data_IF_579753577545
#
_entry.id   IF_579753577545
#
_cell.length_a   1.000
_cell.length_b   1.000
_cell.length_c   1.000
_cell.angle_alpha   90.00
_cell.angle_beta   90.00
_cell.angle_gamma   90.00
#
_symmetry.space_group_name_H-M   'P 1'
#
loop_
_entity.id
_entity.type
_entity.pdbx_description
1 polymer ?
#
# COMPACT_ATOMS: atom_id res chain seq x y z
N UNK A 1 51.65 -0.96 3.68
CA UNK A 1 50.32 -2.40 3.06
C UNK A 1 49.40 -1.33 3.68
N UNK A 2 48.37 -0.27 2.99
CA UNK A 2 47.71 0.51 3.22
C UNK A 2 46.04 -0.10 3.26
N UNK A 3 45.36 -0.68 4.27
CA UNK A 3 44.22 -0.97 4.37
C UNK A 3 42.90 0.02 3.92
N UNK A 4 42.58 -0.62 2.71
CA UNK A 4 41.36 0.55 2.35
C UNK A 4 40.18 -0.03 2.71
N UNK A 5 39.93 0.33 4.06
CA UNK A 5 38.48 0.16 4.27
C UNK A 5 37.42 0.76 3.49
N UNK A 6 37.21 0.36 3.16
CA UNK A 6 35.89 0.54 1.95
C UNK A 6 34.63 1.49 2.91
N UNK A 7 34.81 2.68 2.50
CA UNK A 7 33.74 3.72 3.48
C UNK A 7 32.73 3.53 2.80
N UNK A 8 31.67 3.03 2.62
CA UNK A 8 30.17 2.66 1.94
C UNK A 8 29.51 4.40 2.26
N UNK A 9 29.13 4.35 0.79
CA UNK A 9 28.61 5.69 0.61
C UNK A 9 27.78 5.71 1.72
N UNK A 10 27.14 7.06 2.19
CA UNK A 10 25.76 7.11 2.65
C UNK A 10 24.79 6.75 1.65
N UNK A 11 24.88 6.91 0.61
CA UNK A 11 23.28 6.79 -0.22
C UNK A 11 23.57 5.09 -0.52
N UNK A 12 25.14 4.32 -0.64
CA UNK A 12 24.87 2.78 -0.32
C UNK A 12 24.38 2.09 0.82
N UNK A 13 24.44 2.68 2.00
CA UNK A 13 24.43 2.46 3.69
C UNK A 13 22.71 2.27 3.53
N UNK A 14 21.72 3.89 2.50
CA UNK A 14 20.60 4.00 2.50
C UNK A 14 19.88 2.97 1.95
N UNK A 15 20.67 2.64 0.67
CA UNK A 15 20.11 1.82 -0.08
C UNK A 15 19.95 0.02 0.24
N UNK A 16 21.31 -0.21 1.25
CA UNK A 16 21.60 -1.11 1.90
C UNK A 16 20.39 -1.45 3.11
N UNK A 17 19.91 -0.75 4.02
CA UNK A 17 18.90 -0.80 4.93
C UNK A 17 17.23 -1.13 4.32
N UNK A 18 17.41 -0.18 3.25
CA UNK A 18 16.28 -0.30 2.25
C UNK A 18 15.62 -1.49 1.80
N UNK A 19 17.34 -2.51 1.10
CA UNK A 19 16.96 -3.93 0.78
C UNK A 19 16.31 -4.82 1.38
N UNK A 20 16.94 -4.79 3.10
CA UNK A 20 16.67 -5.21 4.23
C UNK A 20 15.16 -4.85 4.20
N UNK A 21 14.71 -3.65 4.53
CA UNK A 21 13.41 -3.66 4.53
C UNK A 21 12.59 -4.15 3.56
N UNK A 22 12.71 -4.62 2.30
CA UNK A 22 12.17 -5.23 1.42
C UNK A 22 12.37 -6.65 1.24
N UNK A 23 12.93 -7.07 2.55
CA UNK A 23 13.25 -8.53 2.50
C UNK A 23 11.70 -9.23 3.62
N UNK A 24 12.52 -8.18 4.46
CA UNK A 24 11.44 -8.91 5.61
C UNK A 24 10.20 -8.20 5.39
N UNK A 25 9.70 -7.52 4.88
CA UNK A 25 8.49 -6.78 4.25
C UNK A 25 7.66 -8.52 3.35
N UNK A 26 8.40 -8.88 2.64
CA UNK A 26 7.96 -10.27 2.06
C UNK A 26 8.40 -11.35 2.89
N UNK A 27 9.21 -11.79 4.24
CA UNK A 27 8.87 -12.54 5.02
C UNK A 27 7.83 -12.24 5.76
N UNK A 28 6.84 -11.63 5.80
CA UNK A 28 6.03 -11.74 6.37
C UNK A 28 6.28 -10.95 7.97
N UNK A 29 7.43 -10.04 8.06
CA UNK A 29 7.96 -9.81 9.25
C UNK A 29 8.10 -7.75 9.31
N UNK A 30 6.95 -7.10 9.82
CA UNK A 30 6.94 -5.41 9.65
C UNK A 30 7.13 -4.52 10.04
N UNK A 31 7.73 -5.34 11.78
CA UNK A 31 8.18 -4.93 12.41
C UNK A 31 9.94 -4.75 12.19
N UNK A 32 10.78 -5.55 11.65
CA UNK A 32 11.78 -5.32 11.57
C UNK A 32 12.42 -4.51 10.02
N UNK A 33 11.10 -5.32 9.22
CA UNK A 33 11.33 -4.00 7.38
C UNK A 33 10.82 -2.56 8.13
N UNK A 34 10.40 -2.24 9.36
CA UNK A 34 10.00 -0.58 9.49
C UNK A 34 11.41 -0.23 10.26
N UNK A 35 12.14 -0.99 10.96
CA UNK A 35 13.20 -0.67 11.79
C UNK A 35 14.14 -0.01 10.76
N UNK A 36 14.32 -0.67 9.57
CA UNK A 36 15.12 -0.81 8.20
C UNK A 36 14.83 0.44 7.54
N UNK A 37 13.52 0.35 7.02
CA UNK A 37 12.77 1.49 6.50
C UNK A 37 13.19 2.95 7.41
N UNK A 38 13.34 2.74 8.58
CA UNK A 38 13.30 4.46 9.40
C UNK A 38 15.39 4.54 9.10
N UNK A 39 15.46 3.80 9.47
CA UNK A 39 17.39 4.05 9.14
C UNK A 39 17.49 4.46 7.43
N UNK A 40 17.06 3.60 6.11
CA UNK A 40 17.28 4.33 5.27
C UNK A 40 16.75 5.65 5.14
N UNK A 41 15.42 5.81 5.75
CA UNK A 41 14.71 7.59 5.72
C UNK A 41 15.80 8.38 6.23
N UNK A 42 16.71 8.12 7.73
CA UNK A 42 17.05 8.95 8.28
C UNK A 42 18.38 9.02 7.54
N UNK A 43 18.98 8.28 7.16
CA UNK A 43 20.32 8.77 5.62
C UNK A 43 19.53 9.45 4.64
N UNK A 44 18.54 9.47 3.95
CA UNK A 44 18.06 10.28 2.79
C UNK A 44 16.46 10.75 3.25
N UNK A 45 16.52 11.75 4.10
CA UNK A 45 14.81 11.82 4.60
C UNK A 45 14.32 12.57 3.31
N UNK A 46 14.56 12.94 2.30
CA UNK A 46 13.64 13.03 0.96
C UNK A 46 13.66 12.09 0.03
N UNK A 47 14.09 11.12 0.44
CA UNK A 47 13.64 10.15 -0.77
C UNK A 47 12.51 9.22 -0.52
N UNK A 48 11.44 9.60 -1.77
CA UNK A 48 9.76 9.08 -1.74
C UNK A 48 9.53 7.74 -1.58
N UNK A 49 10.48 6.85 -1.81
CA UNK A 49 10.79 5.39 -1.78
C UNK A 49 10.99 5.41 -0.09
N UNK A 50 11.50 5.87 0.52
CA UNK A 50 11.57 5.72 1.91
C UNK A 50 10.58 6.01 2.84
N UNK A 51 10.10 7.04 2.50
CA UNK A 51 9.24 8.09 2.67
C UNK A 51 7.73 6.91 2.62
N UNK A 52 7.59 6.47 1.81
CA UNK A 52 6.30 5.88 1.19
C UNK A 52 5.94 4.71 2.58
N UNK A 53 7.02 4.08 1.98
CA UNK A 53 7.65 2.48 2.91
C UNK A 53 7.85 2.70 4.27
N UNK A 54 8.27 4.13 5.03
CA UNK A 54 8.07 3.91 6.36
C UNK A 54 6.69 4.10 7.04
N UNK A 55 5.71 5.35 5.76
CA UNK A 55 4.76 5.47 6.54
C UNK A 55 3.61 4.19 6.06
N UNK A 56 3.91 3.40 5.17
CA UNK A 56 3.25 2.01 4.77
C UNK A 56 3.35 1.23 6.30
N UNK A 57 4.81 0.76 6.19
CA UNK A 57 4.88 0.17 7.76
C UNK A 57 4.53 0.30 9.07
N UNK A 58 4.63 1.80 9.18
CA UNK A 58 4.00 2.76 10.40
C UNK A 58 2.72 2.46 10.76
N UNK A 59 1.62 2.41 9.55
CA UNK A 59 0.50 1.74 9.45
C UNK A 59 0.36 0.10 10.14
N UNK A 60 0.75 -0.57 8.76
CA UNK A 60 1.09 -2.59 9.18
C UNK A 60 1.50 -2.69 10.41
N UNK A 61 2.36 -2.03 11.05
CA UNK A 61 3.31 -2.68 12.27
C UNK A 61 2.78 -2.01 13.76
N UNK A 62 2.76 -0.75 13.52
CA UNK A 62 2.53 -0.14 14.43
C UNK A 62 0.81 0.73 14.50
N UNK A 63 -0.04 0.38 13.41
CA UNK A 63 -0.86 0.72 13.99
C UNK A 63 -1.37 2.53 13.83
N UNK A 64 -0.08 3.09 13.15
CA UNK A 64 -0.06 4.47 13.42
C UNK A 64 -0.76 5.12 11.83
N UNK A 65 -1.68 5.18 11.77
CA UNK A 65 -2.35 5.30 10.78
C UNK A 65 -2.54 6.88 10.09
N UNK A 66 -2.27 7.48 10.76
CA UNK A 66 -2.57 9.66 10.61
C UNK A 66 -0.91 9.75 10.09
N UNK A 67 0.29 8.90 10.72
CA UNK A 67 1.56 9.35 9.99
C UNK A 67 1.88 8.31 9.04
N UNK A 68 1.42 7.17 9.15
CA UNK A 68 1.53 6.33 7.84
C UNK A 68 1.03 7.10 6.48
N UNK A 69 -0.49 7.76 6.80
CA UNK A 69 -0.73 8.69 5.29
C UNK A 69 -0.18 9.94 5.19
N UNK A 70 -0.20 10.24 6.32
CA UNK A 70 0.71 11.49 6.21
C UNK A 70 2.48 11.57 5.20
N UNK A 71 3.27 10.42 6.07
CA UNK A 71 4.65 10.00 4.99
C UNK A 71 4.21 9.55 3.77
N UNK A 72 3.18 8.53 3.56
CA UNK A 72 2.60 8.63 2.18
C UNK A 72 2.46 9.46 0.94
N UNK A 73 1.13 10.22 1.86
CA UNK A 73 0.91 11.75 0.57
C UNK A 73 2.32 12.77 0.52
N UNK A 74 3.09 12.98 1.89
CA UNK A 74 4.32 13.64 1.18
C UNK A 74 5.11 13.33 0.22
N UNK A 75 5.47 11.71 0.13
CA UNK A 75 6.01 11.03 -0.69
C UNK A 75 5.33 11.11 -2.27
N UNK A 76 4.12 10.88 -2.26
CA UNK A 76 2.94 11.36 -3.48
C UNK A 76 3.32 12.80 -4.04
N UNK A 77 3.49 13.53 -3.04
CA UNK A 77 3.86 15.51 -3.41
C UNK A 77 4.99 15.39 -3.90
N UNK A 78 6.25 14.46 -3.59
CA UNK A 78 7.55 14.60 -3.94
C UNK A 78 7.79 13.98 -5.57
N UNK A 79 6.46 12.93 -6.05
CA UNK A 79 6.58 12.13 -7.17
C UNK A 79 5.32 11.02 -7.09
N UNK A 80 4.54 11.98 -8.33
CA UNK A 80 3.40 11.49 -8.00
C UNK A 80 3.53 10.66 -9.61
N UNK A 81 4.23 10.09 -10.53
CA UNK A 81 4.30 9.44 -11.25
C UNK A 81 4.44 8.03 -11.42
N UNK A 82 4.66 7.64 -9.76
CA UNK A 82 5.56 6.35 -9.43
C UNK A 82 4.19 5.39 -8.87
N UNK A 83 3.88 4.40 -9.57
CA UNK A 83 2.98 3.73 -8.91
C UNK A 83 2.87 2.93 -7.57
N UNK A 84 4.16 2.87 -7.90
CA UNK A 84 4.21 1.72 -5.99
C UNK A 84 3.45 2.81 -4.79
N UNK A 85 4.08 4.18 -4.87
CA UNK A 85 3.80 5.12 -3.90
C UNK A 85 2.02 5.36 -3.73
N UNK A 86 1.19 5.17 -4.73
CA UNK A 86 -0.35 5.29 -4.70
C UNK A 86 -0.48 3.74 -3.96
N UNK A 87 0.04 2.39 -4.22
CA UNK A 87 -0.37 1.04 -4.06
C UNK A 87 0.23 1.60 -2.15
N UNK A 88 1.14 1.93 -1.75
CA UNK A 88 1.36 2.13 -0.56
C UNK A 88 0.64 2.34 0.21
N UNK A 89 0.07 4.18 -0.28
CA UNK A 89 -0.91 5.07 0.41
C UNK A 89 -2.45 3.97 0.08
N UNK A 90 -2.68 3.66 -0.64
CA UNK A 90 -4.36 2.73 -0.66
C UNK A 90 -3.57 1.38 0.29
N UNK A 91 -2.87 0.95 0.77
CA UNK A 91 -2.83 -0.32 1.66
C UNK A 91 -3.07 0.00 3.11
N UNK A 92 -2.19 1.71 3.50
CA UNK A 92 -2.41 2.37 4.34
C UNK A 92 -4.06 2.57 4.97
N UNK A 93 -4.86 3.32 3.93
CA UNK A 93 -6.38 3.30 3.95
C UNK A 93 -6.68 2.07 4.10
N UNK A 94 -6.31 0.72 3.54
CA UNK A 94 -7.48 -0.34 3.61
C UNK A 94 -6.89 -0.54 4.91
N UNK A 95 -5.64 -0.66 5.70
CA UNK A 95 -5.53 -1.27 7.06
C UNK A 95 -6.51 -0.48 8.32
N UNK A 96 -6.64 1.04 7.90
CA UNK A 96 -7.70 1.73 8.68
C UNK A 96 -9.07 1.73 8.07
N UNK A 97 -9.55 0.42 7.30
CA UNK A 97 -11.07 0.56 6.84
C UNK A 97 -11.63 1.53 6.11
N UNK A 98 -10.52 2.71 4.97
CA UNK A 98 -10.84 3.70 4.70
C UNK A 98 -10.88 2.91 3.23
N UNK A 99 -11.73 1.88 2.26
CA UNK A 99 -12.03 1.87 1.10
C UNK A 99 -11.94 2.57 -0.18
N UNK A 100 -12.85 3.42 0.43
CA UNK A 100 -13.43 4.27 -0.58
C UNK A 100 -12.00 5.18 -0.88
N UNK A 101 -11.37 5.51 -0.01
CA UNK A 101 -10.01 6.66 -0.17
C UNK A 101 -9.00 5.39 -0.77
N UNK A 102 -8.80 4.33 -0.26
CA UNK A 102 -7.99 3.24 -0.90
C UNK A 102 -8.68 3.36 -2.73
N UNK A 103 -9.72 3.02 -3.19
CA UNK A 103 -10.14 3.04 -4.25
C UNK A 103 -9.54 4.54 -5.23
N UNK A 104 -9.96 5.50 -4.36
CA UNK A 104 -9.79 6.53 -5.22
C UNK A 104 -8.47 7.23 -5.61
N UNK A 105 -7.44 6.56 -4.38
CA UNK A 105 -6.00 6.74 -4.77
C UNK A 105 -5.60 5.87 -5.85
N UNK A 106 -5.82 4.58 -5.55
CA UNK A 106 -5.54 3.98 -6.94
C UNK A 106 -6.44 4.19 -7.96
N UNK A 107 -7.03 4.84 -8.07
CA UNK A 107 -7.72 5.89 -9.55
C UNK A 107 -6.90 6.72 -10.04
N UNK A 108 -6.55 7.88 -9.23
CA UNK A 108 -5.82 8.61 -9.47
C UNK A 108 -4.23 7.88 -9.89
N UNK A 109 -4.08 6.84 -9.26
CA UNK A 109 -2.65 6.21 -9.20
C UNK A 109 -2.49 5.98 -11.37
N UNK A 110 -3.75 5.11 -11.72
CA UNK A 110 -3.72 5.10 -13.00
C UNK A 110 -3.76 6.33 -14.11
N UNK A 111 -3.60 7.29 -14.14
CA UNK A 111 -3.95 8.45 -14.58
C UNK A 111 -2.72 8.73 -13.95
N UNK A 112 -2.06 8.93 -13.10
CA UNK A 112 -0.66 9.66 -13.17
C UNK A 112 0.86 9.18 -13.46
N UNK A 113 0.50 7.22 -12.82
CA UNK A 113 1.65 6.94 -13.00
C UNK A 113 1.50 5.88 -13.97
N UNK A 114 0.34 5.97 -15.00
CA UNK A 114 -0.15 5.31 -16.25
C UNK A 114 -0.79 3.86 -16.10
N UNK A 115 -0.87 3.49 -16.94
CA UNK A 115 -2.14 1.95 -16.53
C UNK A 115 -1.10 0.90 -16.11
N UNK A 116 -0.50 1.21 -15.07
CA UNK A 116 0.04 -0.21 -14.11
C UNK A 116 -0.97 -1.24 -13.93
N UNK A 117 -0.31 -2.25 -14.69
CA UNK A 117 -0.96 -3.68 -13.69
C UNK A 117 -1.27 -3.62 -12.45
N UNK A 118 -0.21 -3.55 -11.58
CA UNK A 118 -0.66 -3.67 -10.32
C UNK A 118 -1.32 -2.85 -9.54
N UNK A 119 -1.59 -1.43 -10.08
CA UNK A 119 -2.60 -1.06 -9.42
C UNK A 119 -4.11 -1.53 -9.94
N UNK A 120 -3.94 -1.59 -11.31
CA UNK A 120 -5.57 -2.47 -11.89
C UNK A 120 -5.90 -4.02 -11.29
N UNK A 121 -4.88 -4.46 -10.74
CA UNK A 121 -4.81 -5.76 -10.02
C UNK A 121 -5.66 -5.68 -8.44
N UNK A 122 -4.77 -4.48 -7.75
CA UNK A 122 -5.44 -3.79 -6.35
C UNK A 122 -6.94 -3.36 -6.65
N UNK A 123 -7.16 -2.74 -7.52
CA UNK A 123 -8.54 -2.12 -7.38
C UNK A 123 -9.60 -3.74 -7.67
N UNK A 124 -8.86 -4.60 -8.40
CA UNK A 124 -10.04 -5.37 -8.63
C UNK A 124 -9.62 -6.62 -7.54
N UNK A 125 -8.75 -6.87 -6.33
CA UNK A 125 -8.92 -7.05 -5.23
C UNK A 125 -9.73 -6.34 -4.03
N UNK A 126 -9.71 -5.11 -4.27
CA UNK A 126 -10.99 -4.60 -3.06
C UNK A 126 -12.16 -3.98 -3.79
N UNK A 127 -12.02 -4.07 -5.00
CA UNK A 127 -13.47 -4.45 -5.73
C UNK A 127 -14.74 -5.69 -6.00
N UNK A 128 -13.88 -6.68 -5.50
CA UNK A 128 -14.34 -7.65 -4.93
C UNK A 128 -14.85 -8.02 -3.89
N UNK A 129 -14.34 -7.31 -2.64
CA UNK A 129 -14.68 -6.91 -1.28
C UNK A 129 -15.98 -6.01 -1.35
N UNK A 130 -17.38 -6.54 -2.16
CA UNK A 130 -18.28 -5.41 -1.94
C UNK A 130 -18.61 -5.44 -0.69
N UNK A 131 -18.99 -4.17 -0.01
CA UNK A 131 -19.64 -3.65 1.28
C UNK A 131 -21.06 -4.69 0.90
N UNK A 132 -21.35 -5.32 2.48
CA UNK A 132 -22.55 -6.04 2.87
C UNK A 132 -23.79 -5.14 2.28
N UNK A 133 -24.71 -5.11 1.49
CA UNK A 133 -25.70 -4.74 0.86
C UNK A 133 -26.85 -4.07 2.22
N UNK A 134 -26.73 -4.49 3.18
CA UNK A 134 -27.19 -3.98 4.33
C UNK A 134 -26.14 -3.87 5.61
N UNK A 135 -25.26 -2.31 5.36
CA UNK A 135 -24.52 -2.02 6.31
C UNK A 135 -24.45 -2.10 7.75
N UNK A 136 -25.69 -2.50 8.07
CA UNK A 136 -26.11 -2.30 9.54
C UNK A 136 -26.39 -3.75 10.21
N UNK A 137 -25.87 -4.75 9.46
CA UNK A 137 -25.84 -5.45 9.73
C UNK A 137 -24.64 -6.59 9.34
N UNK A 138 -24.72 -7.52 10.71
CA UNK A 138 -23.00 -8.29 9.99
C UNK A 138 -23.12 -8.86 9.12
N UNK A 139 -21.75 -8.89 8.59
CA UNK A 139 -21.40 -9.82 6.73
C UNK A 139 -22.00 -11.26 6.71
N UNK A 140 -21.75 -11.88 7.48
CA UNK A 140 -22.29 -13.17 8.10
C UNK A 140 -23.93 -13.05 8.01
N UNK A 141 -24.70 -12.18 8.49
CA UNK A 141 -26.01 -12.57 8.59
C UNK A 141 -26.01 -12.74 8.14
N UNK A 142 -27.54 -14.14 7.58
CA UNK A 142 -28.18 -14.92 6.01
C UNK A 142 -28.72 -14.06 4.94
N UNK A 143 -29.54 -12.72 5.79
CA UNK A 143 -30.03 -11.80 4.84
C UNK A 143 -28.87 -10.92 3.66
N UNK A 144 -27.70 -10.71 4.38
CA UNK A 144 -26.48 -9.63 3.60
C UNK A 144 -26.22 -11.21 2.46
N UNK A 145 -26.34 -12.42 3.06
CA UNK A 145 -25.97 -13.59 2.23
C UNK A 145 -26.86 -13.75 0.89
N UNK A 146 -28.04 -14.06 1.24
CA UNK A 146 -29.19 -14.09 0.23
C UNK A 146 -29.34 -12.55 -0.96
N UNK A 147 -29.23 -11.78 -0.59
CA UNK A 147 -29.53 -10.55 -1.36
C UNK A 147 -28.03 -10.58 -1.89
N UNK A 148 -27.08 -10.84 -1.25
CA UNK A 148 -25.55 -10.81 -2.08
C UNK A 148 -25.81 -11.53 -3.14
N UNK A 149 -26.04 -13.32 -3.12
CA UNK A 149 -26.57 -13.81 -3.96
C UNK A 149 -27.68 -13.58 -5.33
N UNK A 150 -28.68 -12.78 -5.13
CA UNK A 150 -29.43 -12.90 -5.92
C UNK A 150 -28.85 -11.44 -6.49
N UNK A 151 -28.30 -10.23 -6.03
CA UNK A 151 -27.36 -9.33 -6.79
C UNK A 151 -26.42 -9.49 -7.90
N UNK A 152 -25.37 -10.88 -7.96
CA UNK A 152 -24.51 -11.63 -8.36
C UNK A 152 -25.66 -11.83 -9.57
N UNK A 153 -26.36 -12.78 -9.60
CA UNK A 153 -27.58 -13.35 -10.61
C UNK A 153 -27.76 -12.13 -11.40
N UNK A 154 -28.38 -11.03 -10.82
CA UNK A 154 -29.22 -10.23 -11.91
C UNK A 154 -27.78 -8.70 -12.43
N UNK A 155 -26.80 -9.32 -12.15
CA UNK A 155 -25.31 -8.24 -12.91
C UNK A 155 -24.47 -9.16 -13.48
N UNK A 156 -24.47 -10.18 -13.09
CA UNK A 156 -23.24 -11.23 -13.81
C UNK A 156 -23.42 -11.06 -15.38
N UNK A 157 -22.19 -10.86 -15.68
CA UNK A 157 -22.35 -10.60 -17.41
C UNK A 157 -23.20 -11.70 -18.25
N UNK A 158 -24.08 -10.83 -18.96
CA UNK A 158 -24.51 -11.57 -19.56
C UNK A 158 -23.40 -12.14 -21.11
N UNK A 159 -23.66 -13.61 -21.02
CA UNK A 159 -23.11 -14.23 -22.26
C UNK A 159 -23.80 -14.19 -23.27
N UNK A 160 -23.35 -12.91 -24.09
CA UNK A 160 -24.24 -13.01 -25.31
C UNK A 160 -23.55 -13.87 -25.65
N UNK A 161 -24.41 -14.83 -26.85
CA UNK A 161 -24.27 -15.64 -28.02
C UNK A 161 -24.41 -14.81 -29.30
#
# INVERSE_FOLDING_TARGET
MSHWIGTTSPADAGMSDFKECLKHLRDGDPGEALLHARRALGIAPKNPFYLSYTGLLAAVAEKRFGDGEALCQEALGMRHNHAQLYLNLAEVYQQCGRTQDAIDTLEKGLVSAGRDFRIRRALQKIGTRREPLLAFLHRSHPLNRTLGKWRHRITGPSQAA
#
